data_IF_398981785790
#
_entry.id   IF_398981785790
#
_cell.length_a   1.000
_cell.length_b   1.000
_cell.length_c   1.000
_cell.angle_alpha   90.00
_cell.angle_beta   90.00
_cell.angle_gamma   90.00
#
_symmetry.space_group_name_H-M   'P 1'
#
loop_
_entity.id
_entity.type
_entity.pdbx_description
1 polymer ?
#
# COMPACT_ATOMS: atom_id res chain seq x y z
N UNK A 1 -19.87 3.78 5.07
CA UNK A 1 -18.82 5.03 5.66
C UNK A 1 -17.95 4.24 6.18
N UNK A 2 -16.64 4.15 5.97
CA UNK A 2 -15.44 4.09 7.18
C UNK A 2 -15.07 5.31 8.29
N UNK A 3 -15.48 5.42 9.16
CA UNK A 3 -15.17 6.68 10.18
C UNK A 3 -13.67 6.11 10.27
N UNK A 4 -12.57 6.20 9.45
CA UNK A 4 -11.41 6.65 9.49
C UNK A 4 -10.53 7.48 9.44
N UNK A 5 -9.42 8.27 9.69
CA UNK A 5 -8.98 9.12 8.91
C UNK A 5 -7.82 8.64 7.77
N UNK A 6 -7.93 9.68 6.71
CA UNK A 6 -6.86 9.58 5.43
C UNK A 6 -5.79 10.35 5.60
N UNK A 7 -4.93 9.43 5.14
CA UNK A 7 -3.51 9.93 4.38
C UNK A 7 -3.20 9.80 3.50
N UNK A 8 -2.08 10.60 2.56
CA UNK A 8 -1.98 10.10 0.87
C UNK A 8 -0.48 10.17 0.56
N UNK A 9 0.22 9.11 0.26
CA UNK A 9 1.88 9.12 0.47
C UNK A 9 1.83 10.19 -1.05
N UNK A 10 2.74 11.09 -1.23
CA UNK A 10 3.33 11.31 -2.64
C UNK A 10 4.15 10.59 -3.15
N UNK A 11 4.36 10.90 -4.61
CA UNK A 11 5.59 9.81 -5.57
C UNK A 11 6.64 11.01 -5.01
N UNK A 12 6.62 12.54 -5.39
CA UNK A 12 7.87 13.13 -5.04
C UNK A 12 7.42 14.39 -3.90
N UNK A 13 8.62 14.85 -3.52
CA UNK A 13 8.27 15.79 -2.45
C UNK A 13 8.64 17.35 -3.25
N UNK A 14 7.42 18.25 -2.62
CA UNK A 14 7.38 19.48 -2.92
C UNK A 14 8.66 20.30 -2.90
N UNK A 15 8.87 20.72 -4.35
CA UNK A 15 10.48 21.61 -4.41
C UNK A 15 10.27 22.82 -3.67
N UNK A 16 8.83 23.72 -3.24
CA UNK A 16 8.57 24.50 -2.14
C UNK A 16 7.74 24.59 -1.62
N UNK A 17 7.80 24.96 0.22
CA UNK A 17 7.29 24.48 1.12
C UNK A 17 7.93 22.99 2.17
N UNK A 18 7.31 22.80 3.13
CA UNK A 18 7.90 21.65 4.13
C UNK A 18 7.87 20.51 3.61
N UNK A 19 8.90 19.90 2.99
CA UNK A 19 9.08 18.59 2.76
C UNK A 19 8.74 17.53 2.72
N UNK A 20 7.07 17.53 3.21
CA UNK A 20 6.31 16.65 3.59
C UNK A 20 5.76 15.55 2.78
N UNK A 21 6.33 14.14 2.71
CA UNK A 21 5.95 13.30 1.48
C UNK A 21 4.46 12.60 1.75
N UNK A 22 4.25 13.07 3.33
CA UNK A 22 2.75 12.61 3.79
C UNK A 22 1.70 13.64 3.53
N UNK A 23 0.52 14.11 3.08
CA UNK A 23 -0.50 14.74 3.15
C UNK A 23 -1.84 14.10 4.41
N UNK A 24 -2.12 14.74 5.33
CA UNK A 24 -3.44 14.41 6.12
C UNK A 24 -2.69 14.42 7.64
N UNK A 25 -3.11 14.14 8.75
CA UNK A 25 -3.29 14.09 10.42
C UNK A 25 -2.78 12.93 10.83
N UNK A 26 -2.28 12.89 11.36
CA UNK A 26 -1.53 11.38 12.14
C UNK A 26 -0.99 11.50 13.32
N UNK A 27 -0.54 10.33 14.15
CA UNK A 27 -0.01 10.47 14.95
C UNK A 27 1.14 9.19 14.91
N UNK A 28 2.56 9.39 15.32
CA UNK A 28 3.25 8.56 15.36
C UNK A 28 2.93 7.28 16.45
N UNK A 29 3.20 6.41 16.30
CA UNK A 29 3.03 5.02 16.14
C UNK A 29 1.46 4.52 15.84
N UNK A 30 0.50 5.36 15.24
CA UNK A 30 -0.40 5.06 14.35
C UNK A 30 -0.69 3.93 13.46
N UNK A 31 -0.98 2.96 13.73
CA UNK A 31 -1.48 1.57 12.63
C UNK A 31 -2.41 2.07 11.56
N UNK A 32 -1.68 2.16 10.22
CA UNK A 32 -2.31 2.39 8.77
C UNK A 32 -2.41 1.42 8.06
N UNK A 33 -3.52 0.80 7.37
CA UNK A 33 -3.09 0.25 5.96
C UNK A 33 -2.98 0.51 4.72
N UNK A 34 -2.33 0.33 4.12
CA UNK A 34 -1.82 1.27 2.71
C UNK A 34 -2.86 0.49 1.44
N UNK A 35 -3.34 1.27 0.94
CA UNK A 35 -4.13 0.83 0.07
C UNK A 35 -4.05 1.74 -1.39
N UNK A 36 -3.72 0.68 -2.68
CA UNK A 36 -3.59 0.93 -3.78
C UNK A 36 -4.43 0.69 -4.74
N UNK A 37 -4.36 0.59 -6.08
CA UNK A 37 -5.35 -0.03 -7.33
C UNK A 37 -4.87 -1.67 -7.50
N UNK A 38 -3.65 -1.54 -8.18
CA UNK A 38 -2.97 -2.37 -8.45
C UNK A 38 -1.72 -2.97 -8.09
N UNK A 39 -1.18 -4.28 -7.47
CA UNK A 39 -0.10 -4.56 -7.29
C UNK A 39 0.46 -5.34 -8.62
N UNK A 40 1.94 -4.91 -8.98
CA UNK A 40 2.81 -5.19 -10.13
C UNK A 40 3.48 -6.14 -8.94
N UNK A 41 5.28 -5.59 -9.16
CA UNK A 41 6.59 -5.70 -8.60
C UNK A 41 6.05 -5.28 -6.92
N UNK A 42 4.96 -4.42 -6.04
CA UNK A 42 5.00 -3.81 -5.30
C UNK A 42 5.85 -2.39 -4.79
N UNK A 43 6.93 -2.13 -5.86
CA UNK A 43 7.66 -1.12 -5.68
C UNK A 43 7.22 -0.03 -5.39
N UNK A 44 5.83 0.78 -5.97
CA UNK A 44 4.82 1.38 -5.33
C UNK A 44 4.22 1.45 -3.63
N UNK A 45 4.48 0.47 -3.43
CA UNK A 45 3.21 0.15 -2.28
C UNK A 45 5.03 0.20 -0.82
N UNK A 46 6.26 -0.30 -2.03
CA UNK A 46 7.66 -0.26 -0.92
C UNK A 46 7.80 1.12 -0.45
N UNK A 47 7.60 1.94 -1.73
CA UNK A 47 8.16 3.32 -1.29
C UNK A 47 7.10 3.72 -0.01
N UNK A 48 6.35 3.86 -0.48
CA UNK A 48 4.69 4.44 0.77
C UNK A 48 5.10 3.61 1.93
N UNK A 49 5.14 2.35 2.48
CA UNK A 49 5.13 1.82 3.43
C UNK A 49 6.92 2.24 3.91
N UNK A 50 7.64 2.71 3.16
CA UNK A 50 9.22 3.12 3.97
C UNK A 50 9.32 5.22 3.94
N UNK A 51 7.96 5.56 3.53
CA UNK A 51 7.86 7.11 3.85
C UNK A 51 6.87 6.86 5.25
N UNK A 52 5.91 5.82 5.21
CA UNK A 52 4.91 6.15 6.83
C UNK A 52 5.72 5.57 7.84
N UNK A 53 6.68 4.44 7.51
CA UNK A 53 7.66 4.06 8.39
C UNK A 53 8.70 5.36 9.56
N UNK A 54 8.98 5.99 8.01
CA UNK A 54 9.63 6.91 8.21
C UNK A 54 9.42 7.95 8.90
N UNK A 55 8.22 8.26 8.70
CA UNK A 55 6.81 9.28 9.79
C UNK A 55 6.83 8.29 11.37
N UNK A 56 7.11 7.35 11.81
CA UNK A 56 6.73 6.93 13.02
C UNK A 56 5.58 6.10 12.57
N UNK A 57 5.02 5.78 11.53
CA UNK A 57 3.52 4.85 11.36
C UNK A 57 3.96 3.73 11.55
N UNK A 58 3.09 2.69 12.12
CA UNK A 58 3.25 1.23 12.17
C UNK A 58 2.64 0.82 11.02
N UNK A 59 3.44 -0.18 10.06
CA UNK A 59 2.72 -0.49 8.41
C UNK A 59 3.02 -2.13 8.92
N UNK A 60 2.11 -2.79 8.72
CA UNK A 60 2.03 -4.50 8.70
C UNK A 60 1.13 -4.78 7.49
N UNK A 61 0.17 -4.50 7.35
CA UNK A 61 -1.00 -4.64 5.90
C UNK A 61 -0.41 -3.89 4.85
N UNK A 62 -0.89 -4.12 3.35
CA UNK A 62 -1.28 -3.39 2.09
C UNK A 62 -2.24 -3.94 1.34
N UNK A 63 -3.80 -3.39 0.71
CA UNK A 63 -4.34 -4.03 0.11
C UNK A 63 -4.56 -3.22 -1.31
N UNK A 64 -4.69 -4.28 -2.09
CA UNK A 64 -5.07 -3.66 -3.52
C UNK A 64 -6.47 -4.74 -3.53
N UNK A 65 -6.72 -3.94 -5.07
CA UNK A 65 -8.05 -4.23 -5.75
C UNK A 65 -7.77 -5.11 -6.84
N UNK A 66 -6.14 -5.16 -7.37
CA UNK A 66 -6.02 -6.30 -8.00
C UNK A 66 -4.50 -6.71 -8.16
N UNK A 67 -3.98 -8.09 -7.79
CA UNK A 67 -2.46 -8.15 -7.43
C UNK A 67 -2.33 -9.22 -8.69
N UNK A 68 -1.41 -8.47 -9.69
CA UNK A 68 -0.92 -8.88 -10.82
C UNK A 68 0.14 -10.55 -10.84
N UNK A 69 0.61 -10.85 -9.94
CA UNK A 69 0.80 -12.03 -9.36
C UNK A 69 2.50 -11.81 -9.86
N UNK A 70 2.90 -10.33 -10.04
CA UNK A 70 3.99 -9.97 -10.25
C UNK A 70 5.52 -9.77 -9.37
N UNK A 71 5.38 -10.07 -8.07
CA UNK A 71 6.06 -10.82 -7.38
C UNK A 71 6.02 -9.53 -5.78
N UNK A 72 4.95 -8.60 -5.93
CA UNK A 72 4.15 -7.82 -5.30
C UNK A 72 4.38 -8.37 -3.67
N UNK A 73 3.72 -9.96 -3.00
CA UNK A 73 3.88 -10.33 -2.25
C UNK A 73 4.77 -11.01 -1.77
N UNK A 74 5.93 -11.47 -2.43
CA UNK A 74 7.15 -11.61 -2.20
C UNK A 74 7.91 -10.42 -1.43
N UNK A 75 7.92 -9.78 -2.43
CA UNK A 75 8.79 -7.94 -1.87
C UNK A 75 8.06 -7.25 -0.79
N UNK A 76 6.84 -7.52 -0.15
CA UNK A 76 6.23 -6.59 0.94
C UNK A 76 6.77 -8.00 2.28
N UNK A 77 6.58 -8.80 1.94
CA UNK A 77 6.86 -10.24 2.69
C UNK A 77 8.07 -9.79 3.23
N UNK A 78 9.16 -9.66 2.73
CA UNK A 78 10.66 -9.55 3.06
C UNK A 78 10.39 -8.22 4.24
N UNK A 79 10.01 -7.40 4.38
CA UNK A 79 9.80 -6.57 5.01
C UNK A 79 8.82 -6.27 5.96
N UNK A 80 8.12 -7.16 6.44
CA UNK A 80 7.40 -7.29 7.13
C UNK A 80 5.68 -6.74 6.58
N UNK A 81 5.57 -6.71 5.57
CA UNK A 81 4.17 -6.41 5.22
C UNK A 81 3.30 -7.30 4.68
N UNK A 82 1.99 -7.84 4.85
CA UNK A 82 1.09 -8.53 4.17
C UNK A 82 0.59 -7.96 3.38
N UNK A 83 0.16 -8.19 1.82
CA UNK A 83 -0.38 -7.98 1.19
C UNK A 83 -2.13 -9.07 1.25
N UNK A 84 -2.79 -8.21 1.04
CA UNK A 84 -4.20 -8.75 0.42
C UNK A 84 -4.41 -7.97 -0.91
N UNK A 85 -5.18 -8.95 -1.22
CA UNK A 85 -5.93 -8.23 -2.68
C UNK A 85 -7.57 -9.19 -2.63
N UNK A 86 -8.30 -8.25 -3.80
CA UNK A 86 -9.85 -8.36 -3.66
C UNK A 86 -9.55 -9.83 -4.68
N UNK A 87 -8.78 -9.73 -5.68
CA UNK A 87 -8.89 -10.34 -6.90
C UNK A 87 -7.89 -10.29 -7.48
N UNK A 88 -7.16 -11.46 -8.04
CA UNK A 88 -5.96 -11.74 -8.79
C UNK A 88 -6.14 -11.53 -10.05
N UNK A 89 -4.74 -11.40 -11.35
CA UNK A 89 -5.18 -11.52 -12.40
C UNK A 89 -5.36 -12.89 -13.61
N UNK A 90 -5.06 -14.07 -12.32
CA UNK A 90 -5.82 -15.08 -12.41
C UNK A 90 -7.29 -15.17 -12.46
N UNK A 91 -7.87 -14.52 -11.34
CA UNK A 91 -9.77 -14.54 -10.84
C UNK A 91 -9.63 -13.85 -12.55
N UNK A 92 -8.93 -13.08 -13.03
CA UNK A 92 -9.40 -12.28 -14.27
C UNK A 92 -9.41 -12.34 -15.66
N UNK A 93 -8.64 -13.25 -15.51
CA UNK A 93 -8.20 -13.74 -16.91
C UNK A 93 -8.98 -15.65 -17.43
N UNK A 94 -8.83 -15.97 -15.99
CA UNK A 94 -9.58 -17.06 -15.88
C UNK A 94 -10.86 -17.33 -15.97
N UNK A 95 -11.95 -16.64 -16.49
CA UNK A 95 -13.14 -16.53 -16.18
C UNK A 95 -13.96 -18.14 -15.71
N UNK A 96 -14.14 -18.36 -14.98
CA UNK A 96 -14.19 -19.84 -15.38
C UNK A 96 -13.16 -20.86 -14.27
N UNK A 97 -13.26 -21.25 -13.27
CA UNK A 97 -13.31 -21.52 -12.33
C UNK A 97 -14.51 -21.93 -10.87
N UNK A 98 -15.44 -22.25 -11.25
CA UNK A 98 -16.16 -22.96 -10.03
C UNK A 98 -15.39 -23.70 -9.43
N UNK A 99 -15.72 -22.97 -8.26
CA UNK A 99 -16.24 -23.84 -6.75
C UNK A 99 -16.30 -22.82 -5.61
#
# INVERSE_FOLDING_TARGET
EMKKPLIYVRKERKEHGTKKIIEGDFKPGAKVLVVDDVATTGGSILRAVNALRSAGLVVEHALVVVDRLEGAEEALSRVGVRLFSLVTLKDLVGGGASE
#
